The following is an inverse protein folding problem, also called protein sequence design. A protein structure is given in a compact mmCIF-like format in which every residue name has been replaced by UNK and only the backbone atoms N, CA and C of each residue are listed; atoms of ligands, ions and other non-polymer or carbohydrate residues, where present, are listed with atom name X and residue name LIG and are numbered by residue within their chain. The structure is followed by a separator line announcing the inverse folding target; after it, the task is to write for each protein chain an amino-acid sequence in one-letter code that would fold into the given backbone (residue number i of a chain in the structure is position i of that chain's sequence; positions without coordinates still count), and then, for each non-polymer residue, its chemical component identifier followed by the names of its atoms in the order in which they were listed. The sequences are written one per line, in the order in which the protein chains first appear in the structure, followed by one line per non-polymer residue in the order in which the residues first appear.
data_IF_659950093910
#
_entry.id   IF_659950093910
#
_cell.length_a   1.000
_cell.length_b   1.000
_cell.length_c   1.000
_cell.angle_alpha   90.00
_cell.angle_beta   90.00
_cell.angle_gamma   90.00
#
_symmetry.space_group_name_H-M   'P 1'
#
loop_
_entity.id
_entity.type
_entity.pdbx_description
1 polymer ?
#
# COMPACT_ATOMS: atom_id res chain seq x y z
N UNK A 1 17.86 -49.59 -2.91
CA UNK A 1 18.05 -48.73 -1.51
C UNK A 1 17.77 -47.22 -2.60
N UNK A 2 16.98 -46.47 -2.01
CA UNK A 2 16.28 -45.08 -2.37
C UNK A 2 16.67 -44.33 -0.97
N UNK A 3 17.06 -43.30 -0.87
CA UNK A 3 17.41 -43.03 0.28
C UNK A 3 16.31 -41.70 0.25
N UNK A 4 14.99 -42.22 0.85
CA UNK A 4 14.32 -40.64 0.91
C UNK A 4 14.56 -39.70 1.84
N UNK A 5 14.88 -38.77 1.27
CA UNK A 5 15.20 -37.20 1.52
C UNK A 5 13.96 -36.31 2.52
N UNK A 6 14.08 -35.89 3.50
CA UNK A 6 13.61 -35.76 4.59
C UNK A 6 13.13 -34.35 3.82
N UNK A 7 12.42 -33.89 3.53
CA UNK A 7 12.05 -32.39 2.99
C UNK A 7 11.05 -31.44 4.09
N UNK A 8 11.98 -30.50 4.76
CA UNK A 8 11.44 -29.80 5.64
C UNK A 8 9.72 -29.47 5.57
N UNK A 9 9.08 -29.16 5.99
CA UNK A 9 7.93 -28.53 6.02
C UNK A 9 8.22 -27.16 6.68
N UNK A 10 7.04 -26.40 5.10
CA UNK A 10 7.88 -25.04 4.66
C UNK A 10 7.09 -23.97 5.99
N UNK A 11 6.09 -24.82 6.21
CA UNK A 11 4.68 -24.29 7.67
C UNK A 11 5.64 -24.02 8.79
N UNK A 12 6.18 -25.06 9.15
CA UNK A 12 7.38 -24.78 10.40
C UNK A 12 8.51 -24.22 10.10
N UNK A 13 9.16 -24.07 9.34
CA UNK A 13 10.33 -23.06 8.63
C UNK A 13 10.33 -21.66 8.71
N UNK A 14 8.91 -21.30 8.25
CA UNK A 14 8.63 -19.88 8.37
C UNK A 14 8.71 -19.07 9.45
N UNK A 15 7.53 -20.16 9.92
CA UNK A 15 6.70 -19.83 12.08
C UNK A 15 8.12 -20.15 12.59
N UNK A 16 9.27 -20.48 12.17
CA UNK A 16 10.05 -20.56 13.36
C UNK A 16 11.12 -19.50 12.79
N UNK A 17 10.94 -18.65 11.28
CA UNK A 17 12.19 -17.47 11.33
C UNK A 17 11.19 -16.65 11.62
N UNK A 18 9.90 -16.32 11.84
CA UNK A 18 9.30 -15.19 12.28
C UNK A 18 10.02 -15.30 13.91
N UNK A 19 9.77 -16.21 14.75
CA UNK A 19 10.03 -16.54 16.10
C UNK A 19 11.50 -15.99 16.43
N UNK A 20 12.44 -15.97 15.20
CA UNK A 20 13.89 -16.06 15.38
C UNK A 20 14.08 -14.00 14.84
N UNK A 21 13.31 -13.70 13.96
CA UNK A 21 13.14 -12.46 14.08
C UNK A 21 12.67 -11.59 15.34
N UNK A 22 11.48 -12.22 16.16
CA UNK A 22 11.10 -11.66 17.29
C UNK A 22 11.90 -11.27 18.33
N UNK A 23 12.54 -12.89 18.60
CA UNK A 23 13.44 -12.87 19.38
C UNK A 23 14.66 -12.44 19.26
N UNK A 24 15.23 -11.94 18.07
CA UNK A 24 15.57 -10.87 17.39
C UNK A 24 15.84 -9.26 17.67
N UNK A 25 14.93 -9.20 18.10
CA UNK A 25 14.43 -7.95 18.27
C UNK A 25 14.42 -7.51 19.74
N UNK A 26 13.64 -8.66 20.63
CA UNK A 26 13.61 -9.04 21.73
C UNK A 26 15.52 -8.89 22.04
N UNK A 27 16.29 -9.44 21.50
CA UNK A 27 17.67 -9.50 22.20
C UNK A 27 18.35 -7.99 21.50
N UNK A 28 17.82 -7.11 20.80
CA UNK A 28 18.19 -5.98 20.58
C UNK A 28 17.77 -5.10 21.56
N UNK A 29 16.29 -5.12 21.92
CA UNK A 29 16.03 -4.32 22.76
C UNK A 29 17.14 -4.46 24.58
N UNK A 30 17.15 -5.87 24.60
CA UNK A 30 18.22 -6.09 26.14
C UNK A 30 19.49 -5.56 25.52
N UNK A 31 19.94 -5.92 24.22
CA UNK A 31 21.31 -4.44 24.56
C UNK A 31 21.10 -3.16 24.90
N UNK A 32 20.01 -2.87 23.92
CA UNK A 32 19.66 -1.27 24.84
C UNK A 32 19.65 -1.05 26.08
N UNK A 33 19.31 -1.50 26.55
CA UNK A 33 18.86 -2.01 28.05
C UNK A 33 20.09 -1.92 28.84
N UNK A 34 21.31 -3.03 28.54
CA UNK A 34 22.52 -3.42 28.60
C UNK A 34 23.26 -2.26 28.94
N UNK A 35 23.20 -1.35 27.15
CA UNK A 35 24.04 -0.33 27.37
C UNK A 35 23.56 1.15 28.03
N UNK A 36 22.58 0.98 29.26
CA UNK A 36 22.10 1.92 29.37
C UNK A 36 22.41 1.92 30.78
N UNK A 37 22.34 0.50 31.42
CA UNK A 37 22.20 -0.16 32.63
C UNK A 37 24.11 -0.13 32.75
N UNK A 38 25.14 -0.36 31.81
CA UNK A 38 26.19 0.48 31.84
C UNK A 38 26.70 1.98 32.37
N UNK A 39 26.17 3.01 31.31
CA UNK A 39 26.05 4.18 31.86
C UNK A 39 25.18 4.52 32.74
N UNK A 40 24.45 3.80 33.55
CA UNK A 40 23.68 4.38 34.97
C UNK A 40 24.84 3.61 36.47
N UNK A 41 25.90 2.98 35.94
CA UNK A 41 26.93 1.97 36.59
C UNK A 41 27.88 3.12 36.60
N UNK A 42 28.64 3.72 35.53
CA UNK A 42 29.69 4.24 35.74
C UNK A 42 29.77 5.71 36.41
N UNK A 43 28.08 6.17 35.38
CA UNK A 43 27.40 7.10 36.57
C UNK A 43 27.67 6.94 37.96
N UNK A 44 27.56 6.47 38.71
CA UNK A 44 27.22 5.67 40.09
C UNK A 44 28.67 5.81 40.44
N UNK A 45 29.58 5.22 40.30
CA UNK A 45 30.95 5.12 40.40
C UNK A 45 31.58 5.81 40.31
N UNK A 46 31.34 7.14 39.48
CA UNK A 46 31.77 8.83 39.80
C UNK A 46 31.08 9.03 40.87
N UNK A 47 29.72 9.05 41.49
CA UNK A 47 29.67 9.12 42.62
C UNK A 47 30.46 9.09 43.98
N UNK A 48 30.09 7.89 43.76
CA UNK A 48 31.01 7.04 44.86
C UNK A 48 32.81 7.57 45.35
N UNK A 49 33.43 7.88 43.96
CA UNK A 49 34.57 8.38 44.13
C UNK A 49 34.38 9.58 45.09
N UNK A 50 33.46 10.72 44.39
CA UNK A 50 33.39 12.02 44.87
C UNK A 50 33.51 11.73 46.69
N UNK A 51 32.01 10.79 47.18
CA UNK A 51 32.21 10.28 48.21
C UNK A 51 33.27 10.11 49.28
N UNK A 52 34.17 9.42 48.73
CA UNK A 52 35.39 8.96 49.24
C UNK A 52 35.97 9.72 49.40
N UNK A 53 36.44 10.92 48.26
CA UNK A 53 37.38 11.94 48.72
C UNK A 53 36.81 13.04 49.81
N UNK A 54 35.45 13.00 49.85
CA UNK A 54 34.65 14.03 50.80
C UNK A 54 35.04 13.55 52.18
N UNK A 55 34.77 11.96 52.48
CA UNK A 55 35.20 11.43 53.72
C UNK A 55 36.96 11.45 54.20
N UNK A 56 37.61 11.84 52.93
CA UNK A 56 39.06 11.68 53.45
C UNK A 56 39.16 13.18 54.04
N UNK A 57 38.72 14.14 53.20
CA UNK A 57 38.59 15.78 53.69
C UNK A 57 38.00 15.78 54.85
N UNK A 58 36.98 14.90 55.50
CA UNK A 58 36.21 14.98 56.79
C UNK A 58 37.10 14.15 57.97
N UNK A 59 38.13 13.31 57.07
CA UNK A 59 38.72 12.21 58.18
C UNK A 59 40.47 13.41 59.05
N UNK A 60 40.82 14.05 57.26
CA UNK A 60 42.12 14.65 57.34
C UNK A 60 41.67 15.89 58.27
N UNK A 61 40.49 16.40 58.42
CA UNK A 61 39.93 17.59 59.15
C UNK A 61 39.37 17.60 61.27
N UNK A 62 39.23 15.97 61.07
CA UNK A 62 39.10 15.60 62.33
C UNK A 62 40.49 15.13 62.78
N UNK A 63 41.32 14.77 62.55
CA UNK A 63 42.61 14.01 63.02
C UNK A 63 43.74 14.44 62.04
N UNK A 64 43.67 14.90 61.47
CA UNK A 64 45.00 15.51 60.70
C UNK A 64 45.85 16.67 61.45
N UNK A 65 45.03 17.30 62.25
CA UNK A 65 45.87 18.54 63.02
C UNK A 65 45.89 18.20 64.15
N UNK A 66 47.13 17.55 64.36
CA UNK A 66 47.61 17.37 65.62
C UNK A 66 47.84 18.61 66.96
N UNK A 67 47.38 19.44 66.24
CA UNK A 67 47.31 20.78 66.67
C UNK A 67 46.57 21.21 68.02
N UNK A 68 45.48 20.61 68.16
CA UNK A 68 45.22 20.25 69.70
C UNK A 68 45.76 19.81 70.88
N UNK A 69 46.43 19.00 70.20
CA UNK A 69 46.92 18.17 70.72
C UNK A 69 48.38 18.72 71.55
N UNK A 70 49.02 19.82 70.62
CA UNK A 70 50.21 20.24 70.34
C UNK A 70 49.45 21.42 71.39
N UNK A 71 48.75 22.09 71.49
CA UNK A 71 48.14 23.12 72.47
C UNK A 71 47.81 23.02 73.75
N UNK A 72 47.29 21.45 73.37
CA UNK A 72 46.98 21.40 75.43
C UNK A 72 48.44 20.90 76.07
N UNK A 73 49.42 20.39 75.15
CA UNK A 73 50.44 19.97 75.57
C UNK A 73 51.45 21.12 76.61
N UNK A 74 51.58 22.22 75.46
CA UNK A 74 52.07 23.06 75.71
C UNK A 74 51.37 24.25 76.64
N UNK A 75 49.61 24.06 77.06
CA UNK A 75 49.57 24.73 78.14
C UNK A 75 49.83 23.92 79.59
N UNK A 76 49.86 22.37 79.77
CA UNK A 76 50.21 21.92 80.31
C UNK A 76 51.67 22.45 81.41
N UNK A 77 52.79 22.68 80.03
CA UNK A 77 54.21 22.82 80.66
C UNK A 77 53.87 24.60 80.98
N UNK A 78 52.62 25.29 80.48
CA UNK A 78 53.04 26.86 81.09
C UNK A 78 52.49 27.08 82.47
N UNK A 79 51.08 25.60 83.05
CA UNK A 79 51.00 25.17 84.06
C UNK A 79 52.01 24.80 84.85
N UNK A 80 52.65 23.78 84.72
CA UNK A 80 53.78 23.88 85.78
C UNK A 80 54.88 24.76 85.91
N UNK A 81 55.57 25.65 84.44
CA UNK A 81 56.31 26.98 85.29
C UNK A 81 55.84 27.78 85.82
N UNK A 82 54.07 28.05 86.14
CA UNK A 82 53.65 29.14 87.04
C UNK A 82 53.39 28.61 88.18
N UNK A 83 53.36 27.09 88.65
CA UNK A 83 53.56 26.84 89.85
C UNK A 83 54.92 26.98 89.95
N UNK A 84 56.39 27.26 89.17
CA UNK A 84 57.68 27.37 90.23
C UNK A 84 57.50 28.32 90.12
N UNK A 85 56.96 29.47 89.29
CA UNK A 85 56.83 31.00 89.62
C UNK A 85 56.68 30.86 90.77
N UNK A 86 55.25 30.79 91.26
CA UNK A 86 54.43 30.67 92.58
C UNK A 86 55.28 30.57 93.80
N UNK A 87 56.07 29.36 93.83
CA UNK A 87 56.80 28.99 95.00
C UNK A 87 57.83 29.31 94.90
N UNK A 88 58.61 30.22 93.95
CA UNK A 88 59.86 31.25 93.86
C UNK A 88 59.19 32.78 94.87
N UNK A 89 58.08 33.20 94.26
CA UNK A 89 57.15 34.34 94.99
C UNK A 89 57.01 34.31 96.75
N UNK A 90 56.82 32.62 97.10
CA UNK A 90 56.66 32.83 98.59
C UNK A 90 57.19 33.59 99.36
N UNK A 91 58.43 32.75 98.96
CA UNK A 91 60.06 33.88 99.89
C UNK A 91 59.86 35.07 99.81
N UNK A 92 59.60 35.75 99.21
CA UNK A 92 59.34 37.68 98.75
C UNK A 92 58.37 37.71 99.90
N UNK A 93 56.90 37.23 99.34
CA UNK A 93 56.16 37.66 100.82
C UNK A 93 56.40 37.79 101.97
N UNK A 94 57.18 36.65 101.93
CA UNK A 94 57.39 36.33 103.68
C UNK A 94 58.68 37.76 104.12
N UNK A 95 59.54 37.71 102.85
CA UNK A 95 60.54 39.22 103.48
C UNK A 95 59.59 40.31 103.28
N UNK A 96 58.92 40.44 102.51
CA UNK A 96 57.72 41.96 102.77
C UNK A 96 57.18 41.60 103.36
N UNK A 97 56.64 41.14 104.32
CA UNK A 97 55.84 40.46 105.85
C UNK A 97 57.13 41.42 106.86
N UNK A 98 58.34 40.50 106.58
CA UNK A 98 59.73 41.35 107.83
C UNK A 98 59.69 42.75 107.57
N UNK A 99 59.61 43.10 106.42
CA UNK A 99 59.91 44.39 105.84
C UNK A 99 58.96 45.60 106.21
N UNK A 100 57.39 45.13 106.10
CA UNK A 100 56.82 45.80 106.91
C UNK A 100 56.62 46.06 107.85
N UNK A 101 56.86 45.34 109.22
CA UNK A 101 57.22 45.10 110.17
C UNK A 101 58.62 45.90 110.74
N UNK A 102 59.51 45.43 110.00
CA UNK A 102 60.35 47.03 109.94
C UNK A 102 60.25 48.50 110.18
N UNK A 103 59.64 48.41 108.50
CA UNK A 103 58.73 49.85 108.55
C UNK A 103 57.57 50.13 109.45
N UNK A 104 56.84 49.14 109.74
CA UNK A 104 56.34 49.36 111.18
C UNK A 104 57.04 50.19 112.50
N UNK A 105 57.92 49.58 112.65
CA UNK A 105 59.13 50.20 113.89
C UNK A 105 59.31 51.37 113.57
N UNK A 106 59.88 51.69 111.84
CA UNK A 106 60.81 52.64 111.78
C UNK A 106 59.83 53.58 112.01
N UNK A 107 58.85 54.03 111.35
CA UNK A 107 57.62 54.57 111.64
C UNK A 107 57.33 55.02 112.96
N UNK A 108 57.05 54.15 113.81
CA UNK A 108 57.42 54.22 115.37
C UNK A 108 58.19 55.43 115.84
N UNK A 109 59.64 55.25 115.22
CA UNK A 109 60.74 56.61 115.36
C UNK A 109 60.19 57.11 114.56
N UNK A 110 59.73 57.45 113.64
CA UNK A 110 59.62 58.72 112.62
C UNK A 110 59.18 59.74 112.97
N UNK A 111 58.23 59.81 114.08
CA UNK A 111 57.89 60.94 115.10
C UNK A 111 58.42 61.25 116.90
N UNK A 112 59.50 60.77 116.48
CA UNK A 112 61.19 61.17 117.49
C UNK A 112 62.13 61.72 117.09
N UNK A 113 62.33 61.84 115.47
CA UNK A 113 63.43 62.16 114.95
C UNK A 113 63.46 64.06 114.62
N UNK A 114 64.30 64.66 115.47
CA UNK A 114 64.40 66.36 115.41
C UNK A 114 64.45 67.27 114.53
N UNK A 115 64.16 67.04 113.04
CA UNK A 115 64.27 67.32 112.08
C UNK A 115 62.93 67.64 111.25
N UNK A 116 62.47 69.98 111.99
CA UNK A 116 60.97 70.07 111.16
C UNK A 116 61.86 71.25 110.81
N UNK A 117 61.39 71.27 109.41
CA UNK A 117 61.47 72.49 108.90
C UNK A 117 60.56 73.66 109.50
N UNK A 118 60.90 74.98 109.40
CA UNK A 118 60.23 76.14 109.92
C UNK A 118 59.71 76.85 108.87
N UNK A 119 58.27 77.00 109.29
CA UNK A 119 57.54 78.15 108.26
C UNK A 119 57.89 78.71 107.71
N UNK A 120 59.32 79.69 107.84
CA UNK A 120 60.10 80.57 107.33
C UNK A 120 61.24 79.76 106.31
N UNK A 121 61.67 78.52 106.35
CA UNK A 121 61.94 77.78 105.75
C UNK A 121 61.29 77.15 104.62
N UNK A 122 59.85 77.50 104.49
CA UNK A 122 59.11 76.90 103.45
C UNK A 122 58.60 78.60 102.73
N UNK A 123 58.26 79.35 103.17
CA UNK A 123 58.10 80.67 102.51
C UNK A 123 59.43 81.05 101.55
N UNK A 124 60.64 80.59 102.09
CA UNK A 124 62.06 81.06 100.95
C UNK A 124 62.23 79.93 100.00
N UNK A 125 61.52 78.65 99.88
CA UNK A 125 61.05 77.84 99.20
C UNK A 125 60.00 78.00 97.99
N UNK A 126 58.98 78.85 99.10
CA UNK A 126 58.26 79.03 97.94
C UNK A 126 58.09 80.32 96.95
N UNK A 127 58.85 81.01 97.68
CA UNK A 127 58.85 82.25 96.40
C UNK A 127 60.14 82.09 96.02
N UNK A 128 61.17 81.69 95.78
CA UNK A 128 61.64 81.47 95.26
C UNK A 128 61.88 80.21 93.72
N UNK A 129 60.85 79.60 94.29
CA UNK A 129 60.49 78.44 93.00
C UNK A 129 59.35 79.06 92.38
N UNK A 130 58.39 80.75 92.81
CA UNK A 130 57.33 81.22 91.88
C UNK A 130 58.07 82.31 91.00
N UNK A 131 59.34 82.27 91.24
CA UNK A 131 59.39 83.66 90.23
C UNK A 131 60.21 83.24 89.08
N UNK A 132 60.04 82.25 88.99
CA UNK A 132 60.49 81.41 87.48
C UNK A 132 59.21 81.16 86.99
N UNK A 133 57.93 81.14 87.20
CA UNK A 133 56.55 81.11 86.48
C UNK A 133 56.26 81.86 85.90
N UNK A 134 55.21 81.64 84.62
CA UNK A 134 54.90 82.55 83.56
C UNK A 134 53.64 83.37 84.44
N UNK A 135 53.94 84.77 84.41
CA UNK A 135 52.78 85.57 85.19
C UNK A 135 52.31 86.86 83.22
N UNK A 136 51.24 86.28 82.99
CA UNK A 136 49.88 86.76 82.31
C UNK A 136 50.01 88.44 82.96
N UNK A 137 50.25 89.23 82.01
CA UNK A 137 50.33 90.91 82.44
C UNK A 137 49.33 91.48 81.12
N UNK A 138 48.82 90.93 80.06
CA UNK A 138 47.59 91.72 79.86
C UNK A 138 48.19 91.63 77.87
N UNK A 139 47.62 92.35 77.01
CA UNK A 139 47.78 92.24 75.30
C UNK A 139 48.55 94.49 75.07
N UNK A 140 48.94 94.04 74.07
CA UNK A 140 49.77 95.29 73.64
C UNK A 140 49.21 95.25 72.22
N UNK A 141 49.14 95.92 71.08
CA UNK A 141 49.11 96.19 69.82
C UNK A 141 50.33 95.70 69.25
N UNK A 142 51.33 96.08 70.17
CA UNK A 142 52.46 95.94 68.23
C UNK A 142 53.86 95.23 69.98
N UNK A 143 54.84 94.92 69.34
CA UNK A 143 56.13 93.94 69.71
C UNK A 143 56.55 95.54 70.56
N UNK A 144 57.03 96.70 69.94
CA UNK A 144 57.41 97.76 70.47
C UNK A 144 56.64 98.57 71.88
N UNK A 145 55.72 98.38 71.95
CA UNK A 145 54.85 98.49 72.96
C UNK A 145 54.60 97.64 74.10
N UNK A 146 55.22 96.58 73.87
CA UNK A 146 56.10 95.69 75.33
C UNK A 146 56.65 96.59 76.73
N UNK A 147 56.22 96.52 77.78
CA UNK A 147 56.44 97.38 78.97
C UNK A 147 58.28 97.17 78.91
N UNK A 148 58.55 98.74 79.33
CA UNK A 148 59.92 98.72 79.82
C UNK A 148 60.32 98.47 81.20
N UNK A 149 59.59 98.36 82.06
CA UNK A 149 59.56 97.63 83.18
C UNK A 149 58.94 96.59 82.81
N UNK A 150 59.82 95.13 83.54
CA UNK A 150 58.95 93.82 83.07
C UNK A 150 59.96 92.85 84.02
N UNK A 151 59.35 92.26 84.86
CA UNK A 151 59.81 90.71 85.95
C UNK A 151 59.72 89.75 84.76
N UNK A 152 61.39 89.00 84.94
CA UNK A 152 61.19 87.48 84.55
C UNK A 152 60.02 86.61 84.52
N UNK A 153 59.57 86.01 83.66
CA UNK A 153 58.36 84.87 83.53
C UNK A 153 56.68 86.05 83.29
N UNK A 154 57.11 87.33 83.07
CA UNK A 154 56.09 88.64 82.48
C UNK A 154 55.62 87.78 80.75
N UNK A 155 54.37 87.78 80.78
CA UNK A 155 53.70 87.12 79.28
C UNK A 155 52.80 88.23 78.76
N UNK A 156 52.60 88.50 77.54
CA UNK A 156 52.05 89.40 77.28
C UNK A 156 51.75 89.10 75.84
N UNK A 157 50.58 89.32 75.39
CA UNK A 157 49.77 89.04 73.98
C UNK A 157 49.64 89.98 72.71
N UNK A 158 51.02 89.76 71.96
CA UNK A 158 51.30 90.99 70.86
C UNK A 158 50.67 90.76 69.84
N UNK A 159 49.17 90.70 69.00
CA UNK A 159 48.50 90.74 68.26
C UNK A 159 48.34 88.90 68.31
N UNK A 160 48.93 88.51 67.35
CA UNK A 160 48.70 86.77 67.03
C UNK A 160 49.86 85.77 67.36
N UNK A 161 50.72 86.65 68.37
CA UNK A 161 51.61 86.22 69.08
C UNK A 161 51.46 86.44 70.80
N UNK A 162 51.99 85.39 71.12
CA UNK A 162 52.61 85.73 73.08
C UNK A 162 54.00 85.99 73.25
N UNK A 163 54.78 86.64 73.83
CA UNK A 163 55.85 87.11 74.70
C UNK A 163 55.61 86.83 75.68
N UNK A 164 56.97 86.16 76.27
CA UNK A 164 57.62 85.90 77.73
C UNK A 164 58.85 87.00 77.91
N UNK A 165 58.75 87.57 79.02
CA UNK A 165 60.26 88.07 78.97
C UNK A 165 60.94 87.12 80.30
N UNK A 166 62.01 86.85 79.73
CA UNK A 166 63.33 85.64 80.02
C UNK A 166 64.11 86.27 81.06
N UNK A 167 64.06 87.37 81.68
CA UNK A 167 64.88 87.88 82.08
C UNK A 167 65.99 89.04 81.53
N UNK A 168 66.03 88.53 80.22
CA UNK A 168 66.93 89.38 79.23
C UNK A 168 66.62 89.91 78.21
N UNK A 169 65.16 89.11 77.42
CA UNK A 169 64.83 89.59 76.58
C UNK A 169 63.11 88.82 75.99
N UNK A 170 62.43 89.52 75.35
CA UNK A 170 61.29 89.28 75.10
C UNK A 170 61.00 87.88 73.92
N UNK A 171 60.82 86.91 74.16
CA UNK A 171 60.95 85.38 73.47
C UNK A 171 59.41 85.28 73.68
N UNK A 172 59.55 84.88 71.94
CA UNK A 172 57.80 84.40 71.45
C UNK A 172 57.70 82.97 71.59
N UNK A 173 56.71 82.80 72.41
CA UNK A 173 56.39 81.44 73.15
C UNK A 173 55.36 80.88 72.28
N UNK A 174 54.16 81.74 71.57
CA UNK A 174 53.51 80.84 70.66
C UNK A 174 52.65 81.97 69.76
N UNK A 175 52.21 81.17 68.75
CA UNK A 175 51.63 82.15 66.99
C UNK A 175 50.48 81.56 67.21
N UNK A 176 49.33 81.96 66.65
CA UNK A 176 48.43 81.69 65.77
C UNK A 176 48.72 80.85 64.73
N UNK A 177 48.00 79.33 64.74
CA UNK A 177 48.41 78.69 63.55
C UNK A 177 47.27 78.92 62.54
N UNK A 178 47.51 78.95 61.49
CA UNK A 178 46.56 79.13 60.26
C UNK A 178 45.89 77.92 59.46
N UNK A 179 44.52 78.13 59.88
CA UNK A 179 43.90 76.39 59.64
C UNK A 179 42.99 76.74 58.46
N UNK A 180 43.08 78.22 57.46
CA UNK A 180 42.21 78.08 56.43
C UNK A 180 42.34 76.95 55.27
N UNK A 181 43.79 76.47 54.90
CA UNK A 181 43.68 75.26 54.01
C UNK A 181 43.15 74.23 54.39
N UNK A 182 42.69 74.19 55.32
CA UNK A 182 41.95 72.61 56.21
C UNK A 182 40.05 72.93 55.78
N UNK A 183 39.76 71.79 55.22
CA UNK A 183 38.44 71.58 55.16
C UNK A 183 37.44 72.23 56.67
N UNK A 184 36.36 72.79 55.87
CA UNK A 184 34.94 73.21 57.36
C UNK A 184 34.33 71.85 57.12
N UNK A 185 34.15 71.89 58.76
CA UNK A 185 33.06 70.39 59.13
C UNK A 185 32.18 70.83 57.81
N UNK A 186 31.66 71.69 57.58
CA UNK A 186 30.55 72.09 56.84
C UNK A 186 29.96 71.72 55.28
N UNK A 187 31.77 71.91 54.88
CA UNK A 187 32.62 71.14 53.91
C UNK A 187 32.40 69.65 53.63
N UNK A 188 32.99 68.60 54.44
CA UNK A 188 32.55 67.44 54.71
C UNK A 188 31.46 67.23 54.66
N UNK A 189 30.56 67.80 55.68
CA UNK A 189 29.11 67.32 56.09
C UNK A 189 28.60 67.46 54.70
N UNK A 190 28.54 68.20 53.52
CA UNK A 190 27.96 68.81 52.61
C UNK A 190 28.13 67.52 51.50
N UNK A 191 29.81 67.30 51.76
CA UNK A 191 30.27 66.06 50.23
C UNK A 191 29.52 65.42 50.56
N UNK A 192 29.45 64.51 52.08
CA UNK A 192 29.23 63.04 52.21
C UNK A 192 27.60 63.43 51.99
N UNK A 193 26.92 64.12 52.86
CA UNK A 193 25.43 64.47 52.15
C UNK A 193 25.26 63.89 50.47
N UNK A 194 26.22 64.62 49.85
CA UNK A 194 25.92 64.63 48.39
C UNK A 194 26.47 63.27 48.20
N UNK A 195 27.12 62.49 48.38
CA UNK A 195 27.68 60.72 48.11
C UNK A 195 26.71 60.32 48.89
N UNK A 196 25.90 60.13 50.36
CA UNK A 196 25.01 59.81 50.30
C UNK A 196 23.80 59.52 49.60
N UNK A 197 23.49 61.03 49.00
CA UNK A 197 21.78 61.14 48.14
C UNK A 197 22.69 60.69 47.05
N UNK A 198 23.85 60.22 46.38
CA UNK A 198 23.93 59.59 44.95
C UNK A 198 24.02 58.26 45.55
N UNK A 199 24.54 58.01 46.45
CA UNK A 199 24.20 55.93 46.94
C UNK A 199 22.61 55.67 47.36
N UNK A 200 21.97 56.59 47.47
CA UNK A 200 20.42 56.56 47.47
C UNK A 200 19.71 56.22 46.30
N UNK A 201 20.19 57.16 45.21
CA UNK A 201 20.01 56.91 43.97
C UNK A 201 20.75 55.53 42.61
N UNK A 202 21.63 55.34 43.56
CA UNK A 202 22.12 53.74 43.46
C UNK A 202 21.46 52.67 43.99
N UNK A 203 21.12 52.79 44.96
CA UNK A 203 20.40 51.83 45.11
C UNK A 203 18.99 51.82 44.59
N UNK A 204 18.33 53.14 44.48
CA UNK A 204 16.64 52.96 43.57
C UNK A 204 17.02 52.49 42.08
N UNK A 205 17.71 52.25 41.22
CA UNK A 205 18.47 52.06 40.04
C UNK A 205 18.94 50.39 40.00
N UNK A 206 19.68 50.32 41.36
CA UNK A 206 19.79 48.39 41.56
C UNK A 206 18.41 47.17 41.61
N UNK A 207 17.51 48.40 42.57
CA UNK A 207 16.00 47.73 42.31
C UNK A 207 15.74 47.70 41.60
N UNK A 208 15.44 48.21 40.48
CA UNK A 208 14.77 48.56 39.23
C UNK A 208 15.59 47.55 38.40
N UNK A 209 16.36 47.41 38.49
CA UNK A 209 17.72 46.48 37.40
C UNK A 209 17.13 44.21 37.95
N UNK A 210 17.11 44.74 39.22
CA UNK A 210 16.26 43.20 40.01
C UNK A 210 14.92 43.08 39.48
N UNK A 211 14.16 43.60 39.54
CA UNK A 211 12.74 43.68 38.77
C UNK A 211 12.54 43.07 37.15
N UNK A 212 13.95 44.07 36.80
CA UNK A 212 13.85 43.27 35.40
C UNK A 212 14.31 42.62 34.75
N UNK A 213 15.44 41.88 36.11
CA UNK A 213 15.70 40.27 35.84
C UNK A 213 14.59 39.38 36.48
N UNK A 214 14.09 39.96 37.48
CA UNK A 214 12.76 39.02 37.49
C UNK A 214 11.79 38.70 36.67
N UNK A 215 11.69 39.94 35.47
CA UNK A 215 11.00 39.53 34.10
C UNK A 215 11.45 38.92 33.11
N UNK A 216 12.60 39.47 32.80
CA UNK A 216 13.16 38.82 32.08
C UNK A 216 13.39 36.74 32.35
N UNK A 217 13.46 36.44 33.82
CA UNK A 217 13.64 35.14 34.07
C UNK A 217 12.08 34.44 33.84
N UNK A 218 11.08 35.51 34.36
CA UNK A 218 9.89 34.79 34.28
C UNK A 218 9.62 34.19 32.46
N UNK A 219 10.17 35.84 31.31
CA UNK A 219 9.56 35.22 30.13
C UNK A 219 10.62 34.24 29.75
N UNK A 220 11.84 34.14 30.27
CA UNK A 220 12.34 32.69 29.49
C UNK A 220 11.28 31.62 30.24
N UNK A 221 11.32 31.51 31.51
CA UNK A 221 10.82 30.46 31.89
C UNK A 221 9.60 30.20 31.40
N UNK A 222 8.42 30.70 30.68
CA UNK A 222 7.75 30.95 29.49
C UNK A 222 7.56 30.31 28.10
N UNK A 223 9.45 30.93 27.76
CA UNK A 223 9.35 29.94 26.54
C UNK A 223 10.43 28.86 26.39
N UNK A 224 10.72 28.22 27.43
CA UNK A 224 11.20 27.03 27.84
C UNK A 224 9.73 26.14 27.71
N UNK A 225 8.77 26.36 28.34
CA UNK A 225 7.47 25.85 28.57
C UNK A 225 6.96 25.78 26.76
N UNK A 226 6.75 26.71 26.31
CA UNK A 226 6.70 27.05 24.91
C UNK A 226 7.66 26.13 24.04
N UNK A 227 8.64 25.94 24.11
CA UNK A 227 9.73 25.48 23.61
C UNK A 227 8.83 23.75 23.72
N UNK A 228 9.08 23.91 24.97
CA UNK A 228 8.17 21.75 25.25
C UNK A 228 7.03 21.51 24.36
N UNK A 229 6.43 22.58 24.71
CA UNK A 229 4.52 22.44 23.95
C UNK A 229 5.23 22.17 22.23
N UNK A 230 6.31 22.86 21.52
CA UNK A 230 6.61 22.51 20.64
C UNK A 230 7.13 21.39 20.12
N UNK A 231 7.82 20.67 21.10
CA UNK A 231 8.19 19.79 20.71
C UNK A 231 7.31 18.27 20.70
N UNK A 232 6.33 18.88 21.78
CA UNK A 232 5.00 17.75 21.67
C UNK A 232 4.54 17.39 20.47
N UNK A 233 4.56 18.91 20.06
CA UNK A 233 3.95 18.99 18.85
C UNK A 233 4.28 18.08 17.51
N UNK A 234 5.82 18.58 17.39
CA UNK A 234 6.52 18.13 16.67
C UNK A 234 6.25 16.53 16.55
N UNK A 235 6.85 15.74 17.82
CA UNK A 235 6.69 14.10 18.38
C UNK A 235 5.12 13.93 17.43
N UNK A 236 4.52 14.67 18.15
CA UNK A 236 2.93 13.86 16.95
C UNK A 236 2.40 14.28 15.79
N UNK A 237 3.48 15.20 15.32
CA UNK A 237 3.39 15.24 13.71
C UNK A 237 4.12 14.20 13.44
N UNK A 238 5.41 13.78 13.63
CA UNK A 238 6.39 12.79 13.20
C UNK A 238 5.58 11.48 13.54
N UNK A 239 5.02 11.00 14.62
CA UNK A 239 4.09 9.46 14.50
C UNK A 239 2.84 9.43 13.57
N UNK A 240 2.34 10.93 13.48
CA UNK A 240 1.27 10.79 11.97
C UNK A 240 1.74 11.03 10.90
N UNK A 241 2.60 11.34 10.55
CA UNK A 241 3.65 10.79 8.96
C UNK A 241 3.93 9.90 8.46
N UNK A 242 4.44 8.81 9.68
CA UNK A 242 4.92 7.46 10.00
C UNK A 242 3.44 6.86 9.65
N UNK A 243 2.37 6.76 10.49
CA UNK A 243 1.11 6.31 10.08
C UNK A 243 0.10 6.59 8.54
N UNK A 244 0.64 7.91 7.95
CA UNK A 244 0.17 8.06 6.54
C UNK A 244 1.03 7.28 5.54
N UNK A 245 2.49 7.12 5.87
CA UNK A 245 3.23 6.42 5.45
C UNK A 245 3.00 4.40 5.02
N UNK A 246 2.50 4.04 6.31
CA UNK A 246 1.70 3.00 6.36
C UNK A 246 0.52 2.47 5.60
N UNK A 247 -0.19 3.97 5.99
CA UNK A 247 -1.60 3.18 5.16
C UNK A 247 -1.34 3.78 3.69
N UNK A 248 -0.38 4.53 3.12
CA UNK A 248 -0.11 5.15 1.75
C UNK A 248 0.79 3.50 1.02
N UNK A 249 1.30 2.88 1.77
CA UNK A 249 2.18 1.73 1.08
C UNK A 249 0.85 0.07 1.01
N UNK A 250 0.03 0.73 1.86
CA UNK A 250 -0.98 -0.48 1.98
C UNK A 250 -2.08 -0.40 0.78
N UNK A 251 -2.35 1.15 0.67
CA UNK A 251 -2.91 1.85 -1.14
C UNK A 251 -2.26 0.99 -1.79
N UNK A 252 -0.86 1.02 -2.08
CA UNK A 252 0.03 1.02 -3.16
C UNK A 252 -0.12 -0.87 -3.60
N UNK A 253 -0.17 -1.41 -2.33
CA UNK A 253 -0.21 -2.96 -2.21
C UNK A 253 -1.51 -3.54 -2.78
N UNK A 254 -2.98 -2.65 -1.90
CA UNK A 254 -4.16 -2.95 -2.68
C UNK A 254 -4.29 -2.60 -4.52
N UNK A 255 -3.51 -1.59 -4.94
CA UNK A 255 -4.08 -1.05 -6.21
C UNK A 255 -2.80 -2.00 -6.97
N UNK A 256 -1.81 -2.52 -6.61
CA UNK A 256 -1.09 -3.46 -7.46
C UNK A 256 -2.08 -5.02 -7.52
N UNK A 257 -2.93 -5.09 -6.67
CA UNK A 257 -3.91 -6.34 -6.55
C UNK A 257 -4.65 -6.39 -7.18
N UNK A 258 -5.53 -5.27 -7.44
CA UNK A 258 -6.87 -4.86 -8.17
C UNK A 258 -6.33 -4.55 -9.36
N UNK A 259 -4.96 -4.45 -10.08
CA UNK A 259 -4.58 -4.06 -11.33
C UNK A 259 -4.21 -5.44 -11.88
N UNK A 260 -3.74 -6.48 -11.34
CA UNK A 260 -3.83 -8.19 -11.54
C UNK A 260 -5.38 -9.07 -11.38
N UNK A 261 -6.10 -8.58 -10.41
CA UNK A 261 -7.10 -8.78 -11.37
C UNK A 261 -8.39 -8.44 -12.22
N UNK A 262 -7.99 -7.40 -12.80
CA UNK A 262 -8.30 -6.55 -13.91
C UNK A 262 -7.43 -7.34 -14.84
N UNK A 263 -6.30 -7.41 -15.17
CA UNK A 263 -5.59 -8.25 -16.10
C UNK A 263 -6.28 -9.60 -16.16
N UNK A 264 -6.62 -10.17 -15.08
CA UNK A 264 -7.16 -11.25 -14.89
C UNK A 264 -9.03 -12.07 -15.71
N UNK A 265 -9.07 -10.56 -15.70
CA UNK A 265 -10.36 -10.76 -15.94
C UNK A 265 -10.68 -10.23 -17.73
N UNK A 266 -9.62 -9.33 -18.20
CA UNK A 266 -9.60 -8.68 -19.72
C UNK A 266 -9.00 -10.59 -20.25
N UNK A 267 -8.31 -11.18 -19.79
CA UNK A 267 -8.06 -12.62 -20.44
C UNK A 267 -9.19 -13.36 -20.37
N UNK A 268 -10.24 -13.21 -19.48
CA UNK A 268 -11.06 -14.18 -19.36
C UNK A 268 -12.53 -13.71 -20.43
N UNK A 269 -12.14 -12.50 -20.58
CA UNK A 269 -13.05 -12.12 -21.34
C UNK A 269 -12.88 -11.92 -23.06
N UNK A 270 -11.13 -12.42 -22.87
CA UNK A 270 -10.76 -12.60 -24.32
C UNK A 270 -11.49 -14.21 -25.02
N UNK A 271 -11.29 -14.83 -23.49
CA UNK A 271 -11.32 -16.10 -23.81
C UNK A 271 -12.87 -16.77 -24.00
N UNK A 272 -14.09 -15.77 -23.47
CA UNK A 272 -15.32 -15.46 -24.03
C UNK A 272 -15.57 -15.17 -25.48
N UNK A 273 -14.99 -14.41 -25.40
CA UNK A 273 -15.25 -13.53 -26.92
C UNK A 273 -14.64 -14.30 -28.00
N UNK A 274 -13.71 -15.56 -27.74
CA UNK A 274 -13.22 -16.72 -28.66
C UNK A 274 -14.38 -17.85 -28.46
N UNK A 275 -15.15 -18.14 -27.56
CA UNK A 275 -15.32 -19.14 -27.80
C UNK A 275 -17.17 -18.90 -28.01
N UNK A 276 -17.58 -17.81 -27.97
CA UNK A 276 -19.03 -17.22 -28.44
C UNK A 276 -18.64 -16.84 -30.02
N UNK A 277 -17.31 -16.66 -30.49
CA UNK A 277 -16.76 -16.74 -32.17
C UNK A 277 -17.10 -18.39 -32.55
N UNK A 278 -16.50 -19.16 -32.09
CA UNK A 278 -16.93 -20.74 -32.30
C UNK A 278 -18.49 -21.40 -32.60
N UNK A 279 -18.73 -20.89 -31.31
CA UNK A 279 -20.38 -21.15 -30.87
C UNK A 279 -21.22 -20.58 -32.65
N UNK A 280 -21.02 -19.36 -32.92
CA UNK A 280 -21.66 -18.60 -34.33
C UNK A 280 -21.24 -19.24 -34.92
N UNK A 281 -19.62 -19.98 -35.24
CA UNK A 281 -19.15 -20.74 -36.40
C UNK A 281 -20.46 -21.93 -36.96
N UNK A 282 -20.54 -22.19 -35.50
CA UNK A 282 -20.91 -23.69 -35.13
C UNK A 282 -22.85 -23.80 -35.77
N UNK A 283 -23.60 -22.13 -35.45
CA UNK A 283 -24.65 -22.18 -35.76
C UNK A 283 -24.96 -21.75 -37.07
N UNK A 284 -23.70 -21.36 -38.08
CA UNK A 284 -24.00 -21.57 -39.52
C UNK A 284 -23.99 -22.37 -39.95
N UNK A 285 -22.87 -23.55 -39.62
CA UNK A 285 -22.50 -24.50 -40.12
C UNK A 285 -24.10 -25.75 -39.95
N UNK A 286 -24.58 -25.23 -38.54
CA UNK A 286 -25.95 -26.16 -38.51
C UNK A 286 -26.58 -25.98 -39.56
N UNK A 287 -27.32 -24.17 -39.30
CA UNK A 287 -27.90 -23.94 -40.31
C UNK A 287 -27.41 -24.63 -41.73
N UNK A 288 -26.76 -24.51 -42.38
CA UNK A 288 -26.12 -24.88 -43.61
C UNK A 288 -26.66 -26.45 -43.84
N UNK A 289 -26.62 -26.95 -42.78
CA UNK A 289 -27.06 -29.01 -42.68
C UNK A 289 -28.20 -29.09 -42.85
N UNK A 290 -28.83 -27.91 -42.16
CA UNK A 290 -30.24 -28.03 -41.72
C UNK A 290 -31.04 -27.91 -43.38
N UNK A 291 -30.65 -26.38 -43.92
CA UNK A 291 -30.75 -26.68 -45.80
C UNK A 291 -30.42 -27.40 -46.20
N UNK A 292 -29.42 -28.35 -46.46
CA UNK A 292 -29.23 -29.23 -47.17
C UNK A 292 -30.52 -30.31 -47.22
N UNK A 293 -30.64 -30.64 -45.73
CA UNK A 293 -32.00 -31.60 -45.45
C UNK A 293 -33.04 -31.16 -46.18
N UNK A 294 -33.45 -30.00 -45.50
CA UNK A 294 -34.82 -29.77 -46.16
C UNK A 294 -34.72 -29.72 -48.12
N UNK A 295 -33.12 -29.79 -48.64
CA UNK A 295 -33.78 -29.62 -49.90
C UNK A 295 -33.95 -31.12 -50.34
N UNK A 296 -32.78 -31.67 -49.56
CA UNK A 296 -33.18 -33.08 -50.20
C UNK A 296 -34.46 -33.90 -49.35
N UNK A 297 -35.14 -33.56 -48.35
CA UNK A 297 -36.29 -33.62 -47.97
C UNK A 297 -37.65 -33.06 -49.09
N UNK A 298 -37.29 -32.11 -50.02
CA UNK A 298 -38.19 -32.01 -50.97
C UNK A 298 -37.98 -32.40 -52.46
N UNK A 299 -36.90 -32.94 -52.85
CA UNK A 299 -36.55 -33.85 -53.60
C UNK A 299 -36.91 -35.26 -53.55
N UNK A 300 -36.69 -35.98 -51.97
CA UNK A 300 -37.64 -37.24 -51.99
C UNK A 300 -38.88 -36.69 -52.01
N UNK A 301 -39.63 -36.23 -51.64
CA UNK A 301 -41.32 -35.52 -51.96
C UNK A 301 -41.78 -35.82 -53.60
N UNK A 302 -40.24 -35.09 -54.09
CA UNK A 302 -40.72 -35.18 -56.11
C UNK A 302 -40.55 -36.27 -56.27
N UNK A 303 -39.49 -36.69 -55.72
CA UNK A 303 -39.30 -38.51 -56.61
C UNK A 303 -40.40 -39.28 -55.86
N UNK A 304 -40.90 -39.03 -54.97
CA UNK A 304 -42.14 -39.78 -54.31
C UNK A 304 -43.69 -39.53 -55.57
N UNK A 305 -44.22 -38.20 -55.36
CA UNK A 305 -44.97 -37.92 -56.69
C UNK A 305 -44.50 -38.46 -58.03
N UNK A 306 -43.42 -38.76 -58.33
CA UNK A 306 -43.32 -39.48 -59.92
C UNK A 306 -43.26 -40.92 -59.93
N UNK A 307 -43.06 -41.50 -58.52
CA UNK A 307 -43.12 -43.05 -58.27
C UNK A 307 -44.44 -43.03 -58.27
N UNK A 308 -45.47 -42.32 -57.94
CA UNK A 308 -46.95 -42.44 -57.68
C UNK A 308 -47.78 -42.07 -59.05
N UNK A 309 -47.05 -40.85 -60.07
CA UNK A 309 -47.94 -41.15 -61.07
C UNK A 309 -47.70 -42.14 -62.14
N UNK A 310 -46.05 -42.94 -62.08
CA UNK A 310 -45.82 -44.07 -62.73
C UNK A 310 -46.41 -45.32 -62.34
N UNK A 311 -47.16 -45.45 -61.15
CA UNK A 311 -47.86 -46.54 -60.27
C UNK A 311 -49.13 -46.47 -60.51
N UNK A 312 -49.64 -44.94 -61.11
CA UNK A 312 -51.00 -44.49 -61.95
C UNK A 312 -51.30 -44.84 -63.38
N UNK A 313 -49.91 -44.54 -63.86
CA UNK A 313 -49.64 -44.93 -65.39
C UNK A 313 -49.98 -46.44 -65.91
N UNK A 314 -49.26 -47.29 -64.89
CA UNK A 314 -49.17 -48.70 -64.71
C UNK A 314 -50.92 -49.29 -64.42
N UNK A 315 -51.57 -48.76 -63.70
CA UNK A 315 -52.64 -48.95 -63.41
C UNK A 315 -53.54 -48.92 -64.66
N UNK A 316 -53.65 -47.98 -65.47
CA UNK A 316 -54.08 -47.23 -66.20
C UNK A 316 -53.76 -48.46 -67.89
N UNK A 317 -52.73 -48.54 -67.78
CA UNK A 317 -52.20 -49.77 -68.69
C UNK A 317 -52.82 -51.43 -68.78
N UNK A 318 -52.29 -51.61 -67.15
CA UNK A 318 -53.34 -52.78 -66.55
C UNK A 318 -55.05 -52.67 -67.00
N UNK A 319 -55.73 -51.66 -66.64
CA UNK A 319 -57.12 -51.63 -67.19
C UNK A 319 -57.37 -51.70 -68.79
N UNK A 320 -56.37 -51.07 -69.33
CA UNK A 320 -56.17 -51.23 -70.85
C UNK A 320 -56.26 -52.98 -71.46
N UNK A 321 -55.01 -53.60 -70.77
CA UNK A 321 -54.89 -54.63 -71.24
C UNK A 321 -56.10 -55.65 -70.59
N UNK A 322 -57.08 -55.13 -69.48
CA UNK A 322 -57.39 -55.84 -69.33
C UNK A 322 -59.18 -56.15 -70.21
N UNK A 323 -59.00 -54.71 -70.53
CA UNK A 323 -60.58 -54.56 -71.79
C UNK A 323 -59.59 -54.88 -72.79
N UNK A 324 -58.53 -54.93 -73.48
CA UNK A 324 -58.07 -55.75 -74.45
C UNK A 324 -58.64 -57.31 -74.73
N UNK A 325 -58.17 -57.87 -73.26
CA UNK A 325 -58.28 -59.62 -73.31
C UNK A 325 -59.74 -59.74 -72.89
N UNK A 326 -60.64 -58.65 -73.06
CA UNK A 326 -62.12 -58.86 -72.55
C UNK A 326 -62.52 -59.12 -73.85
N UNK A 327 -62.05 -58.06 -75.08
CA UNK A 327 -62.41 -58.04 -76.19
C UNK A 327 -62.27 -59.21 -77.13
N UNK A 328 -60.70 -59.90 -76.63
CA UNK A 328 -60.23 -60.91 -77.57
C UNK A 328 -60.79 -62.44 -77.10
N UNK A 329 -61.54 -62.55 -75.56
CA UNK A 329 -62.49 -63.48 -75.52
C UNK A 329 -63.84 -63.56 -76.17
N UNK A 330 -64.22 -62.21 -76.43
CA UNK A 330 -65.56 -61.89 -77.00
C UNK A 330 -65.26 -61.89 -78.51
N UNK A 331 -64.22 -62.35 -79.24
CA UNK A 331 -63.77 -62.44 -80.66
C UNK A 331 -63.63 -64.16 -80.79
N UNK A 332 -63.09 -64.51 -79.70
CA UNK A 332 -62.63 -66.23 -79.53
C UNK A 332 -64.03 -66.80 -79.47
N UNK A 333 -64.85 -66.25 -78.12
CA UNK A 333 -65.61 -67.00 -77.99
C UNK A 333 -66.80 -66.65 -79.00
N UNK A 334 -66.96 -66.34 -79.75
CA UNK A 334 -67.71 -66.48 -81.29
C UNK A 334 -67.78 -67.58 -82.33
N UNK A 335 -66.44 -67.28 -82.78
CA UNK A 335 -65.76 -68.50 -83.25
C UNK A 335 -66.34 -69.90 -82.68
N UNK A 336 -65.65 -69.93 -81.58
CA UNK A 336 -66.26 -71.14 -80.67
C UNK A 336 -67.91 -71.63 -80.52
N UNK A 337 -69.10 -70.61 -80.65
CA UNK A 337 -70.50 -70.98 -80.15
C UNK A 337 -70.81 -71.02 -81.66
N UNK A 338 -70.34 -70.63 -83.20
CA UNK A 338 -70.74 -70.84 -84.04
C UNK A 338 -70.06 -71.99 -84.77
N UNK A 339 -68.83 -72.82 -84.30
CA UNK A 339 -68.82 -73.69 -84.17
C UNK A 339 -69.26 -74.78 -83.49
N UNK A 340 -69.83 -74.74 -82.56
CA UNK A 340 -70.89 -74.75 -81.52
C UNK A 340 -71.85 -75.01 -82.22
N UNK A 341 -72.21 -74.40 -83.27
CA UNK A 341 -73.52 -74.44 -83.77
C UNK A 341 -73.85 -75.40 -85.35
N UNK A 342 -72.27 -75.18 -85.73
CA UNK A 342 -71.91 -75.94 -86.92
C UNK A 342 -71.71 -77.65 -86.95
N UNK A 343 -71.45 -77.85 -85.25
CA UNK A 343 -71.57 -79.40 -85.18
C UNK A 343 -73.09 -80.35 -85.65
N UNK A 344 -74.32 -79.79 -85.06
CA UNK A 344 -75.34 -80.12 -84.98
C UNK A 344 -76.17 -79.91 -86.66
N UNK A 345 -75.61 -79.10 -86.95
CA UNK A 345 -75.69 -78.51 -88.78
C UNK A 345 -75.37 -79.34 -89.41
N UNK A 346 -73.88 -79.81 -88.97
CA UNK A 346 -72.95 -81.02 -89.94
C UNK A 346 -73.63 -82.34 -89.46
N UNK A 347 -74.33 -82.47 -88.49
CA UNK A 347 -74.96 -83.66 -87.92
C UNK A 347 -76.27 -84.18 -88.62
N UNK A 348 -77.15 -82.76 -88.64
CA UNK A 348 -78.71 -82.82 -89.53
C UNK A 348 -78.61 -83.03 -91.30
N UNK A 349 -77.37 -82.43 -91.25
CA UNK A 349 -76.87 -82.76 -93.27
C UNK A 349 -76.61 -83.92 -93.55
N UNK A 350 -75.48 -85.05 -92.35
CA UNK A 350 -75.52 -86.28 -92.15
C UNK A 350 -76.63 -86.89 -92.44
N UNK A 351 -77.74 -86.63 -91.24
CA UNK A 351 -78.72 -87.56 -91.16
C UNK A 351 -79.79 -87.50 -92.18
N UNK A 352 -79.90 -86.48 -92.92
CA UNK A 352 -80.81 -85.67 -94.27
C UNK A 352 -79.95 -87.16 -95.32
N UNK A 353 -78.32 -86.90 -95.27
CA UNK A 353 -77.92 -87.72 -96.72
C UNK A 353 -78.19 -88.86 -95.99
N UNK A 354 -78.32 -89.71 -94.91
CA UNK A 354 -78.21 -91.17 -94.56
C UNK A 354 -79.93 -91.49 -95.02
N UNK A 355 -80.72 -90.48 -94.41
CA UNK A 355 -81.89 -90.52 -95.14
C UNK A 355 -82.47 -91.07 -96.31
N UNK A 356 -81.91 -90.06 -97.39
CA UNK A 356 -81.73 -90.20 -98.91
C UNK A 356 -81.09 -91.75 -98.93
N UNK A 357 -80.09 -92.52 -98.28
CA UNK A 357 -79.48 -94.11 -98.88
C UNK A 357 -80.40 -94.92 -98.19
N UNK A 358 -81.29 -94.31 -97.28
CA UNK A 358 -81.87 -95.38 -96.61
C UNK A 358 -83.40 -95.93 -97.35
N UNK A 359 -83.89 -94.74 -98.37
CA UNK A 359 -84.75 -95.09 -98.88
C UNK A 359 -84.77 -95.36 -100.35
N UNK A 360 -83.97 -96.32 -100.62
CA UNK A 360 -84.08 -97.33 -101.79
C UNK A 360 -84.61 -97.00 -102.74
N UNK A 361 -83.72 -95.60 -103.13
CA UNK A 361 -84.31 -94.67 -105.20
C UNK A 361 -82.73 -95.34 -105.47
N UNK A 362 -82.68 -96.13 -106.40
CA UNK A 362 -82.40 -95.41 -107.66
C UNK A 362 -82.85 -93.97 -108.50
N UNK A 363 -82.06 -93.64 -109.88
CA UNK A 363 -80.85 -92.65 -109.53
C UNK A 363 -81.10 -91.44 -110.60
N UNK A 364 -80.47 -90.22 -110.48
CA UNK A 364 -79.58 -89.32 -111.36
C UNK A 364 -81.29 -88.89 -112.05
N UNK A 365 -82.55 -88.62 -111.96
CA UNK A 365 -83.99 -88.08 -112.41
C UNK A 365 -84.74 -87.00 -111.68
N UNK A 366 -83.85 -86.07 -111.49
CA UNK A 366 -84.34 -84.91 -110.48
C UNK A 366 -84.85 -84.06 -111.68
N UNK A 367 -86.29 -84.41 -112.06
CA UNK A 367 -87.07 -83.75 -113.05
C UNK A 367 -87.51 -82.31 -112.71
N UNK A 368 -86.58 -81.99 -112.98
CA UNK A 368 -86.85 -80.00 -112.56
C UNK A 368 -87.32 -79.75 -111.52
N UNK A 369 -86.79 -78.16 -111.08
CA UNK A 369 -87.33 -77.79 -109.76
C UNK A 369 -87.91 -76.47 -110.53
N UNK A 370 -89.13 -76.43 -110.08
CA UNK A 370 -90.05 -75.23 -110.07
C UNK A 370 -90.03 -74.45 -109.47
N UNK A 371 -89.67 -73.06 -110.52
CA UNK A 371 -89.46 -71.67 -110.16
C UNK A 371 -90.50 -70.96 -110.96
N UNK A 372 -92.23 -70.65 -110.40
CA UNK A 372 -93.21 -69.99 -110.91
C UNK A 372 -93.77 -70.77 -112.20
N UNK A 373 -93.81 -72.12 -111.96
CA UNK A 373 -94.71 -72.72 -112.43
C UNK A 373 -94.48 -72.69 -114.03
N UNK A 374 -93.52 -72.55 -115.15
CA UNK A 374 -92.96 -72.65 -116.42
C UNK A 374 -91.71 -73.59 -116.62
N UNK A 375 -92.03 -74.47 -116.97
CA UNK A 375 -90.77 -76.04 -117.55
C UNK A 375 -90.17 -75.21 -118.42
N UNK A 376 -88.65 -75.40 -117.93
CA UNK A 376 -87.60 -74.94 -118.76
C UNK A 376 -86.67 -75.74 -119.11
N UNK A 377 -87.02 -76.71 -120.14
CA UNK A 377 -85.76 -78.14 -120.50
C UNK A 377 -84.37 -77.38 -120.65
N UNK A 378 -83.85 -78.64 -120.16
CA UNK A 378 -82.13 -78.49 -120.52
C UNK A 378 -81.67 -79.10 -121.47
N UNK A 379 -81.05 -78.30 -122.58
CA UNK A 379 -80.23 -78.27 -123.46
C UNK A 379 -79.20 -78.27 -123.27
N UNK A 380 -78.55 -79.63 -123.95
CA UNK A 380 -76.95 -79.74 -124.22
C UNK A 380 -76.45 -78.70 -125.11
N UNK A 381 -75.65 -77.57 -124.13
CA UNK A 381 -74.63 -76.66 -124.89
C UNK A 381 -74.19 -75.87 -123.88
N UNK A 382 -72.78 -76.33 -123.96
CA UNK A 382 -71.84 -75.76 -123.19
C UNK A 382 -71.35 -76.32 -121.30
N UNK A 383 -70.83 -77.67 -121.82
CA UNK A 383 -70.07 -78.26 -120.53
C UNK A 383 -68.60 -76.96 -121.03
N UNK A 384 -68.42 -75.77 -120.56
CA UNK A 384 -67.48 -74.55 -120.74
C UNK A 384 -68.14 -73.74 -119.75
N UNK A 385 -67.16 -73.25 -119.45
CA UNK A 385 -67.26 -71.43 -117.92
C UNK A 385 -68.07 -72.33 -116.44
N UNK A 386 -67.46 -72.85 -116.11
CA UNK A 386 -66.85 -72.79 -114.42
C UNK A 386 -66.44 -71.32 -114.41
N UNK A 387 -66.73 -70.41 -113.77
CA UNK A 387 -65.29 -69.40 -113.40
C UNK A 387 -64.30 -70.04 -112.47
N UNK A 388 -63.40 -70.72 -113.12
CA UNK A 388 -62.04 -71.22 -112.29
C UNK A 388 -61.07 -70.55 -112.95
N UNK A 389 -60.83 -68.83 -111.73
CA UNK A 389 -59.50 -68.37 -111.96
C UNK A 389 -59.91 -66.97 -111.97
N UNK A 390 -59.32 -66.19 -111.08
CA UNK A 390 -58.20 -66.03 -110.08
C UNK A 390 -57.33 -65.83 -108.99
N UNK A 391 -56.90 -66.38 -108.15
CA UNK A 391 -55.29 -68.05 -108.33
C UNK A 391 -55.06 -67.97 -106.99
N UNK A 392 -55.22 -69.22 -106.15
CA UNK A 392 -54.08 -69.13 -105.51
C UNK A 392 -52.62 -69.94 -105.82
N UNK A 393 -51.94 -69.00 -105.28
CA UNK A 393 -50.51 -69.88 -105.29
C UNK A 393 -50.15 -70.58 -104.56
N UNK A 394 -49.67 -71.88 -104.66
CA UNK A 394 -49.53 -72.94 -103.07
C UNK A 394 -48.67 -72.28 -102.62
N UNK A 395 -48.23 -72.87 -101.45
CA UNK A 395 -47.55 -72.52 -100.12
C UNK A 395 -45.82 -73.09 -100.57
N UNK A 396 -45.26 -72.37 -99.63
CA UNK A 396 -43.95 -72.90 -98.70
C UNK A 396 -43.64 -72.37 -97.32
N UNK A 397 -43.91 -72.90 -96.65
CA UNK A 397 -43.18 -72.48 -95.30
C UNK A 397 -41.86 -72.66 -95.35
N UNK A 398 -40.76 -72.48 -94.55
CA UNK A 398 -40.25 -71.02 -93.87
C UNK A 398 -39.62 -69.87 -94.06
N UNK A 399 -39.36 -68.63 -93.20
CA UNK A 399 -38.41 -68.47 -92.68
C UNK A 399 -37.56 -67.60 -93.14
N UNK A 400 -37.51 -66.21 -93.09
CA UNK A 400 -36.61 -64.93 -92.59
C UNK A 400 -37.17 -63.93 -92.60
N UNK A 401 -37.26 -63.30 -91.50
CA UNK A 401 -36.49 -61.87 -90.91
C UNK A 401 -36.00 -60.92 -91.35
N UNK A 402 -36.57 -59.87 -90.39
CA UNK A 402 -36.33 -58.00 -90.54
C UNK A 402 -37.62 -57.90 -91.67
N UNK A 403 -38.31 -56.35 -91.33
CA UNK A 403 -38.00 -55.33 -89.87
C UNK A 403 -39.70 -54.74 -90.09
N UNK A 404 -39.78 -54.55 -88.85
CA UNK A 404 -40.58 -53.40 -88.51
C UNK A 404 -40.29 -52.12 -88.49
N UNK A 405 -40.67 -51.76 -89.78
CA UNK A 405 -40.23 -49.84 -89.61
C UNK A 405 -41.62 -49.08 -89.82
N UNK A 406 -41.93 -47.38 -89.00
CA UNK A 406 -42.32 -46.49 -88.93
C UNK A 406 -43.91 -46.88 -88.00
N UNK A 407 -43.53 -46.66 -86.60
CA UNK A 407 -43.88 -45.76 -85.64
C UNK A 407 -43.97 -44.34 -86.08
N UNK A 408 -44.99 -43.52 -86.36
CA UNK A 408 -45.15 -42.24 -86.14
C UNK A 408 -46.12 -41.51 -84.82
N UNK A 409 -45.48 -40.68 -83.86
CA UNK A 409 -46.44 -39.85 -83.07
C UNK A 409 -47.12 -38.47 -83.55
N UNK A 410 -48.05 -38.05 -83.19
CA UNK A 410 -48.84 -37.09 -83.45
C UNK A 410 -48.36 -36.36 -82.66
N UNK A 411 -47.47 -35.07 -82.55
CA UNK A 411 -47.31 -33.65 -81.45
C UNK A 411 -48.67 -32.93 -81.40
N UNK A 412 -48.70 -32.23 -80.10
CA UNK A 412 -49.77 -31.66 -79.86
C UNK A 412 -49.72 -30.53 -80.36
N UNK A 413 -49.40 -29.98 -81.78
CA UNK A 413 -49.87 -29.21 -82.68
C UNK A 413 -50.37 -29.73 -83.79
N UNK A 414 -50.54 -30.77 -83.89
CA UNK A 414 -51.26 -31.58 -85.42
C UNK A 414 -50.34 -32.07 -86.38
N UNK A 415 -48.89 -31.84 -86.30
CA UNK A 415 -48.15 -32.08 -87.62
C UNK A 415 -47.14 -33.45 -86.73
N UNK A 416 -46.86 -34.41 -88.22
CA UNK A 416 -46.15 -35.71 -87.72
C UNK A 416 -44.91 -35.36 -87.86
N UNK A 417 -44.40 -36.04 -86.96
CA UNK A 417 -42.62 -35.59 -86.76
C UNK A 417 -41.93 -36.99 -86.43
N UNK A 418 -40.88 -37.45 -86.98
CA UNK A 418 -39.75 -38.37 -87.26
C UNK A 418 -39.10 -37.67 -86.06
N UNK A 419 -38.71 -38.66 -84.94
CA UNK A 419 -38.11 -38.11 -83.42
C UNK A 419 -36.55 -38.60 -83.82
N UNK A 420 -36.60 -38.95 -85.29
CA UNK A 420 -34.91 -39.08 -85.52
C UNK A 420 -35.01 -38.48 -86.72
N UNK A 421 -34.30 -37.69 -86.37
CA UNK A 421 -33.55 -36.15 -88.51
C UNK A 421 -32.92 -37.49 -89.29
N UNK A 422 -32.36 -37.23 -90.23
CA UNK A 422 -32.38 -37.56 -91.51
C UNK A 422 -31.40 -38.66 -91.33
N UNK A 423 -31.61 -39.85 -90.76
CA UNK A 423 -30.26 -41.40 -91.14
C UNK A 423 -29.63 -41.57 -92.15
N UNK A 424 -29.04 -40.67 -93.11
CA UNK A 424 -28.61 -41.81 -94.08
C UNK A 424 -28.07 -42.74 -93.61
N UNK A 425 -28.30 -43.82 -94.22
CA UNK A 425 -27.44 -44.79 -95.29
C UNK A 425 -26.98 -45.26 -93.52
N UNK A 426 -26.45 -45.56 -92.44
CA UNK A 426 -26.17 -46.29 -91.26
C UNK A 426 -26.95 -47.52 -90.27
N UNK A 427 -26.29 -48.53 -90.53
CA UNK A 427 -26.52 -49.84 -90.00
C UNK A 427 -26.57 -49.49 -88.39
N UNK A 428 -27.53 -50.54 -88.11
CA UNK A 428 -27.90 -50.33 -86.58
C UNK A 428 -26.48 -50.91 -85.77
N UNK A 429 -25.19 -51.33 -86.35
CA UNK A 429 -24.24 -51.16 -85.75
C UNK A 429 -23.07 -49.75 -85.67
N UNK A 430 -23.53 -49.12 -86.46
CA UNK A 430 -22.27 -47.83 -86.67
C UNK A 430 -23.34 -46.87 -85.58
N UNK A 431 -24.51 -46.87 -86.00
CA UNK A 431 -25.37 -46.48 -84.22
C UNK A 431 -25.09 -46.23 -82.64
N UNK A 432 -25.22 -47.83 -83.01
CA UNK A 432 -24.72 -48.02 -81.22
C UNK A 432 -23.04 -47.73 -81.16
N UNK A 433 -21.82 -47.99 -82.17
CA UNK A 433 -20.72 -47.59 -81.73
C UNK A 433 -20.89 -45.93 -81.89
N UNK A 434 -21.64 -44.85 -82.68
CA UNK A 434 -21.76 -43.27 -82.20
C UNK A 434 -22.11 -43.07 -80.93
N UNK A 435 -22.97 -43.91 -80.64
CA UNK A 435 -24.00 -44.01 -79.19
C UNK A 435 -22.68 -44.27 -77.27
N UNK A 436 -21.73 -44.92 -78.00
CA UNK A 436 -20.83 -45.34 -77.04
C UNK A 436 -19.88 -44.54 -77.56
N UNK A 437 -19.30 -43.81 -78.31
CA UNK A 437 -18.54 -42.42 -78.36
C UNK A 437 -18.39 -41.06 -77.40
N UNK A 438 -19.99 -40.93 -77.08
CA UNK A 438 -20.54 -39.71 -76.02
C UNK A 438 -20.56 -40.18 -74.79
N UNK A 439 -19.92 -40.86 -74.16
CA UNK A 439 -19.84 -41.40 -72.45
C UNK A 439 -18.74 -40.57 -72.07
N UNK A 440 -18.86 -39.62 -71.69
CA UNK A 440 -18.31 -38.99 -71.06
C UNK A 440 -18.48 -38.96 -69.50
N UNK A 441 -17.37 -39.85 -68.53
CA UNK A 441 -17.98 -39.98 -67.38
C UNK A 441 -16.76 -39.00 -66.86
N UNK A 442 -17.44 -37.53 -66.07
CA UNK A 442 -17.01 -36.88 -65.16
C UNK A 442 -16.96 -37.61 -63.87
N UNK A 443 -15.89 -37.89 -63.56
CA UNK A 443 -15.32 -38.13 -61.81
C UNK A 443 -14.62 -36.75 -61.10
N UNK A 444 -16.37 -35.55 -60.42
CA UNK A 444 -15.99 -35.27 -59.43
C UNK A 444 -15.36 -35.80 -58.04
N UNK A 445 -14.62 -35.43 -58.17
CA UNK A 445 -13.75 -36.21 -56.82
C UNK A 445 -14.90 -36.22 -55.43
N UNK A 446 -14.50 -36.46 -54.06
CA UNK A 446 -14.59 -36.55 -53.20
C UNK A 446 -13.37 -36.15 -52.41
#
# INVERSE_FOLDING_TARGET
MVLGWYEPNPTTAEGVKDQVVEVQGEVEQAKKDIDAAEQAIETLEGSVAEAEEAIDNINDALYGTGEGEEAVAGLVERVETLEDEMDAVQPDVETLKTDVAGLKTAVGNVYTKEETYTKEDVNDLVSNAISGVFHFRGSVESFDKLPTEKAEGDVYQVVDKEYAWNGTEWVELGFLVDLSSYATRTYVDDAVKAVADDLDLAEEAIEALQGVDETINGRLDGHDEAIEDLQGADTAIGERIDGIEEDITALIEEDERLAGLIEGHDDRIEALETAKTGFDTHFETVDGQIKALQNADTDFVQQFAAVNGTIEALGLADEGFTTKIGTLENYVGTPTGNLGALYPAVESLNQRLNDIVAEGGEPNQLNGISINGTLVPVNDSLIAELPVFAGATAGLVPVAANELTDYHFLSATGNWTNPFGDLGNLTVKEYVDKAAEEIVVEWSAI
#
